data_IF_943772471211
#
_entry.id   IF_943772471211
#
_cell.length_a   1.000
_cell.length_b   1.000
_cell.length_c   1.000
_cell.angle_alpha   90.00
_cell.angle_beta   90.00
_cell.angle_gamma   90.00
#
_symmetry.space_group_name_H-M   'P 1'
#
loop_
_entity.id
_entity.type
_entity.pdbx_description
1 polymer ?
#
# COMPACT_ATOMS: atom_id res chain seq x y z
N UNK A 1 30.97 -39.83 -36.97
CA UNK A 1 29.93 -40.02 -36.33
C UNK A 1 29.63 -38.85 -35.95
N UNK A 2 28.50 -37.81 -36.12
CA UNK A 2 28.13 -36.78 -36.23
C UNK A 2 26.89 -36.42 -34.89
N UNK A 3 27.02 -36.23 -34.02
CA UNK A 3 25.73 -36.21 -33.14
C UNK A 3 24.99 -34.96 -33.20
N UNK A 4 23.81 -34.51 -33.56
CA UNK A 4 22.60 -33.11 -34.17
C UNK A 4 22.26 -33.10 -32.68
N UNK A 5 22.28 -32.22 -32.04
CA UNK A 5 21.80 -31.30 -31.23
C UNK A 5 20.69 -30.77 -31.90
N UNK A 6 19.00 -30.88 -31.37
CA UNK A 6 17.86 -30.96 -31.49
C UNK A 6 17.76 -29.85 -30.82
N UNK A 7 17.83 -28.08 -30.91
CA UNK A 7 17.10 -27.51 -30.73
C UNK A 7 15.78 -27.41 -30.83
N UNK A 8 15.06 -27.96 -29.55
CA UNK A 8 13.24 -27.51 -29.00
C UNK A 8 13.21 -26.07 -29.38
N UNK A 9 12.46 -25.00 -30.14
CA UNK A 9 12.11 -24.02 -29.80
C UNK A 9 10.67 -24.30 -29.70
N UNK A 10 10.23 -23.46 -28.55
CA UNK A 10 8.95 -23.63 -28.27
C UNK A 10 8.45 -22.46 -29.55
N UNK A 11 7.97 -22.61 -30.46
CA UNK A 11 7.15 -21.67 -31.11
C UNK A 11 6.09 -21.61 -30.64
N UNK A 12 5.82 -20.44 -30.13
CA UNK A 12 4.20 -19.82 -29.64
C UNK A 12 4.14 -19.72 -30.98
N UNK A 13 3.05 -20.01 -31.30
CA UNK A 13 1.72 -19.89 -32.40
C UNK A 13 1.15 -18.82 -32.53
N UNK A 14 1.57 -17.28 -32.93
CA UNK A 14 0.76 -16.52 -33.25
C UNK A 14 -0.22 -16.83 -34.15
N UNK A 15 -1.75 -16.81 -34.42
CA UNK A 15 -2.33 -16.91 -34.91
C UNK A 15 -2.61 -15.84 -35.56
N UNK A 16 -2.17 -15.95 -37.19
CA UNK A 16 -2.37 -14.49 -38.22
C UNK A 16 -3.85 -14.84 -38.77
N UNK A 17 -4.83 -14.07 -37.81
CA UNK A 17 -6.20 -13.82 -38.75
C UNK A 17 -5.89 -12.08 -39.61
N UNK A 18 -6.13 -12.66 -40.83
CA UNK A 18 -5.38 -11.55 -41.91
C UNK A 18 -6.96 -10.58 -41.97
N UNK A 19 -6.96 -9.58 -40.88
CA UNK A 19 -7.99 -8.73 -40.95
C UNK A 19 -7.38 -7.43 -39.35
N UNK A 20 -6.77 -6.38 -39.75
CA UNK A 20 -6.60 -5.53 -39.16
C UNK A 20 -6.56 -5.96 -37.68
N UNK A 21 -5.20 -5.55 -37.63
CA UNK A 21 -4.57 -6.20 -35.87
C UNK A 21 -4.50 -5.32 -34.86
N UNK A 22 -5.46 -4.97 -34.54
CA UNK A 22 -5.90 -4.63 -33.17
C UNK A 22 -5.27 -5.42 -31.40
N UNK A 23 -4.18 -4.65 -31.53
CA UNK A 23 -3.30 -5.44 -30.09
C UNK A 23 -3.82 -4.45 -28.81
N UNK A 24 -4.61 -5.19 -27.51
CA UNK A 24 -4.55 -4.50 -26.76
C UNK A 24 -4.02 -5.45 -25.72
N UNK A 25 -3.08 -3.97 -25.25
CA UNK A 25 -2.33 -4.24 -24.08
C UNK A 25 -2.48 -3.62 -22.68
N UNK A 26 -2.39 -4.55 -22.13
CA UNK A 26 -2.68 -3.82 -20.25
C UNK A 26 -1.13 -3.17 -19.66
N UNK A 27 -1.41 -2.06 -19.53
CA UNK A 27 -0.18 -1.31 -18.77
C UNK A 27 -0.74 -0.94 -17.61
N UNK A 28 0.70 -1.40 -16.61
CA UNK A 28 1.34 0.01 -15.43
C UNK A 28 1.09 1.01 -15.27
N UNK A 29 0.55 1.53 -15.17
CA UNK A 29 0.97 3.36 -14.79
C UNK A 29 0.58 3.95 -13.81
N UNK A 30 1.82 4.67 -13.42
CA UNK A 30 1.94 5.08 -12.52
C UNK A 30 1.57 6.30 -12.08
N UNK A 31 0.55 6.97 -10.95
CA UNK A 31 -0.15 7.65 -10.77
C UNK A 31 0.31 9.01 -9.73
N UNK A 32 1.10 7.81 -8.48
CA UNK A 32 1.52 8.56 -7.64
C UNK A 32 2.64 7.90 -6.62
N UNK A 33 3.45 8.84 -6.55
CA UNK A 33 4.88 8.16 -6.03
C UNK A 33 5.39 9.73 -5.15
N UNK A 34 4.89 9.18 -3.72
CA UNK A 34 4.91 9.80 -2.68
C UNK A 34 5.66 9.33 -1.58
N UNK A 35 6.21 9.99 -0.50
CA UNK A 35 6.71 9.35 0.69
C UNK A 35 5.72 10.10 2.21
N UNK A 36 5.62 9.16 2.64
CA UNK A 36 4.39 9.51 3.94
C UNK A 36 5.51 10.04 4.95
N UNK A 37 5.03 10.94 5.51
CA UNK A 37 5.92 11.46 6.23
C UNK A 37 5.52 11.58 7.95
N UNK A 38 3.78 11.12 8.02
CA UNK A 38 3.39 11.40 9.79
C UNK A 38 1.94 10.72 9.37
N UNK A 39 1.50 10.53 10.23
CA UNK A 39 -0.46 9.95 10.47
C UNK A 39 -0.66 10.71 11.57
N UNK A 40 -2.16 11.09 11.25
CA UNK A 40 -3.43 11.90 11.48
C UNK A 40 -4.67 11.86 11.44
N UNK A 41 -5.29 12.51 11.68
CA UNK A 41 -6.88 12.62 11.95
C UNK A 41 -6.96 13.85 11.32
N UNK A 42 -7.94 14.18 10.48
CA UNK A 42 -8.67 15.89 9.98
C UNK A 42 -8.69 16.14 11.46
N UNK A 43 -7.91 17.92 10.93
CA UNK A 43 -8.80 18.70 12.29
C UNK A 43 -10.36 18.83 12.28
N UNK A 44 -11.37 19.12 11.38
CA UNK A 44 -12.16 18.95 11.39
C UNK A 44 -13.14 18.50 10.91
N UNK A 45 -13.86 17.56 11.00
CA UNK A 45 -14.60 16.53 10.50
C UNK A 45 -15.91 17.82 9.23
N UNK A 46 -15.65 16.92 8.31
CA UNK A 46 -16.98 17.38 7.11
C UNK A 46 -17.65 16.01 6.54
N UNK A 47 -19.00 16.69 5.85
CA UNK A 47 -19.66 15.23 5.47
C UNK A 47 -19.26 14.41 4.73
N UNK A 48 -17.79 14.30 4.45
CA UNK A 48 -16.68 13.43 3.58
C UNK A 48 -16.09 12.86 4.14
N UNK A 49 -15.70 13.36 5.57
CA UNK A 49 -14.42 13.54 6.09
C UNK A 49 -14.74 12.94 7.75
N UNK A 50 -15.17 11.92 7.75
CA UNK A 50 -15.33 11.54 8.89
C UNK A 50 -14.14 12.05 10.42
N UNK A 51 -14.64 12.52 11.56
CA UNK A 51 -13.31 12.90 12.26
C UNK A 51 -12.45 11.72 12.85
N UNK A 52 -12.72 10.76 12.52
CA UNK A 52 -12.06 9.32 13.40
C UNK A 52 -11.61 8.99 12.10
N UNK A 53 -11.55 9.63 10.62
CA UNK A 53 -10.72 9.20 9.76
C UNK A 53 -9.15 8.56 9.79
N UNK A 54 -8.48 7.98 9.30
CA UNK A 54 -7.04 8.06 9.34
C UNK A 54 -6.59 8.45 8.58
N UNK A 55 -5.78 9.59 8.43
CA UNK A 55 -4.62 10.23 7.59
C UNK A 55 -3.65 9.53 7.40
N UNK A 56 -2.91 9.25 6.34
CA UNK A 56 -1.25 9.30 6.19
C UNK A 56 -1.05 10.60 5.32
N UNK A 57 -0.24 11.30 5.89
CA UNK A 57 0.52 12.36 5.45
C UNK A 57 1.23 12.00 4.35
N UNK A 58 1.48 12.50 3.35
CA UNK A 58 2.61 12.48 2.48
C UNK A 58 3.26 13.75 2.05
N UNK A 59 4.46 13.95 1.76
CA UNK A 59 5.21 15.02 1.16
C UNK A 59 4.31 15.61 0.16
N UNK A 60 3.43 15.05 -0.84
CA UNK A 60 3.00 15.54 -2.21
C UNK A 60 1.20 15.40 -2.19
N UNK A 61 0.95 14.39 -1.58
CA UNK A 61 -0.61 14.32 -0.98
C UNK A 61 -0.90 13.83 0.35
N UNK A 62 -1.80 13.40 0.77
CA UNK A 62 -2.88 13.23 1.94
C UNK A 62 -3.77 12.31 1.56
N UNK A 63 -3.61 10.83 1.71
CA UNK A 63 -4.40 9.94 1.90
C UNK A 63 -5.66 9.62 2.85
N UNK A 64 -7.09 9.72 2.92
CA UNK A 64 -7.40 9.65 3.98
C UNK A 64 -8.25 7.68 3.63
N UNK A 65 -8.10 7.39 4.95
CA UNK A 65 -8.70 6.08 5.24
C UNK A 65 -10.21 5.64 5.26
N UNK A 66 -10.58 5.36 4.16
CA UNK A 66 -12.02 5.04 4.21
C UNK A 66 -12.73 3.38 4.62
N UNK A 67 -11.54 2.31 4.57
CA UNK A 67 -11.50 1.29 4.86
C UNK A 67 -10.42 0.89 5.69
N UNK A 68 -10.20 0.16 6.91
CA UNK A 68 -8.71 -0.55 7.19
C UNK A 68 -8.08 0.52 8.43
N UNK A 69 -8.58 1.68 8.44
CA UNK A 69 -7.47 2.59 9.22
C UNK A 69 -8.01 2.09 10.80
N UNK A 70 -8.87 1.82 11.29
CA UNK A 70 -9.15 1.88 12.46
C UNK A 70 -8.77 0.26 12.87
N UNK A 71 -8.59 -0.79 12.21
CA UNK A 71 -7.61 -1.82 12.34
C UNK A 71 -6.31 -1.47 12.33
N UNK A 72 -5.92 -0.79 11.54
CA UNK A 72 -4.20 -0.60 11.36
C UNK A 72 -3.85 0.29 12.75
N UNK A 73 -4.76 1.05 13.21
CA UNK A 73 -4.94 2.03 14.43
C UNK A 73 -5.27 1.32 15.44
N UNK A 74 -5.54 -0.05 15.74
CA UNK A 74 -5.87 -0.93 16.84
C UNK A 74 -4.36 -1.78 17.06
N UNK A 75 -3.73 -2.34 16.17
CA UNK A 75 -2.71 -3.06 15.58
C UNK A 75 -1.67 -2.23 16.26
N UNK A 76 -1.33 -1.09 15.99
CA UNK A 76 0.02 -0.40 16.18
C UNK A 76 -0.21 0.73 17.51
N UNK A 77 -1.50 0.68 18.24
CA UNK A 77 -1.38 1.24 19.65
C UNK A 77 -1.13 -0.09 20.82
N UNK A 78 -1.38 -1.30 20.36
CA UNK A 78 -1.60 -2.54 20.98
C UNK A 78 0.09 -3.03 21.10
N UNK A 79 0.50 -3.28 20.03
CA UNK A 79 1.87 -4.18 19.74
C UNK A 79 2.59 -2.85 20.27
N UNK A 80 4.09 -3.92 20.43
CA UNK A 80 5.45 -3.39 20.30
C UNK A 80 5.48 -2.88 18.93
N UNK A 81 6.00 -1.77 19.22
CA UNK A 81 6.27 -0.94 17.49
C UNK A 81 8.08 -1.69 17.51
N UNK A 82 8.83 -2.06 18.02
CA UNK A 82 9.99 -2.49 17.95
C UNK A 82 9.38 -3.94 16.91
N UNK A 83 8.82 -4.62 17.26
CA UNK A 83 8.43 -6.15 16.70
C UNK A 83 7.20 -6.21 15.39
N UNK A 84 7.40 -4.76 14.42
CA UNK A 84 6.16 -4.47 13.60
C UNK A 84 7.08 -4.48 12.50
N UNK A 85 6.98 -4.84 11.37
CA UNK A 85 7.91 -4.51 9.94
C UNK A 85 6.45 -4.97 9.29
N UNK A 86 6.78 -3.66 7.98
CA UNK A 86 6.19 -3.91 6.68
C UNK A 86 6.79 -4.78 6.04
N UNK A 87 6.44 -5.46 5.49
CA UNK A 87 6.90 -6.85 4.73
C UNK A 87 7.02 -6.64 3.50
N UNK A 88 6.74 -5.82 2.72
CA UNK A 88 6.18 -5.66 1.08
C UNK A 88 5.77 -3.86 0.99
N UNK A 89 6.57 -3.40 -0.09
CA UNK A 89 6.09 -1.90 -0.72
C UNK A 89 4.64 -1.82 -0.25
N UNK A 90 4.36 -0.51 -0.43
CA UNK A 90 2.62 -0.10 -0.21
C UNK A 90 2.52 0.28 -1.82
N UNK A 91 1.87 -0.38 -2.46
CA UNK A 91 1.74 -0.48 -3.82
C UNK A 91 0.29 -0.30 -4.13
N UNK A 92 -0.80 0.60 -4.17
CA UNK A 92 -2.01 0.36 -4.45
C UNK A 92 -2.42 0.45 -5.90
N UNK A 93 -3.40 0.58 -5.92
CA UNK A 93 -4.30 0.36 -6.85
C UNK A 93 -5.24 1.30 -7.16
N UNK A 94 -5.88 2.46 -8.20
CA UNK A 94 -6.80 3.35 -8.83
C UNK A 94 -7.45 2.55 -9.45
N UNK A 95 -8.55 2.05 -9.47
CA UNK A 95 -9.56 1.56 -10.78
C UNK A 95 -9.74 2.50 -12.26
N UNK A 96 -10.38 3.76 -11.07
CA UNK A 96 -11.13 4.78 -12.74
C UNK A 96 -9.79 5.78 -12.20
N UNK A 97 -8.87 5.84 -11.57
CA UNK A 97 -8.42 7.29 -11.59
C UNK A 97 -9.01 8.02 -11.20
N UNK A 98 -10.00 8.21 -10.31
CA UNK A 98 -10.44 9.67 -9.52
C UNK A 98 -10.11 9.71 -8.37
N UNK A 99 -9.15 9.32 -8.05
CA UNK A 99 -8.68 9.70 -6.63
C UNK A 99 -8.52 8.81 -5.18
N UNK A 100 -9.61 7.76 -5.73
CA UNK A 100 -9.78 6.62 -5.02
C UNK A 100 -8.77 5.78 -5.49
N UNK A 101 -8.16 4.84 -4.23
CA UNK A 101 -7.49 3.91 -4.21
C UNK A 101 -8.09 2.49 -3.22
N UNK A 102 -7.18 1.38 -3.57
CA UNK A 102 -7.37 0.11 -2.47
C UNK A 102 -6.01 -0.28 -2.72
N UNK A 103 -5.95 -1.31 -1.15
CA UNK A 103 -4.66 -2.30 -1.36
C UNK A 103 -4.41 -3.05 -0.21
N UNK A 104 -3.54 -3.64 0.23
CA UNK A 104 -3.47 -4.20 1.36
C UNK A 104 -2.49 -3.42 1.45
N UNK A 105 -1.96 -3.13 2.78
CA UNK A 105 -0.98 -3.28 4.02
C UNK A 105 -0.71 -4.50 4.62
N UNK A 106 0.63 -4.83 4.23
CA UNK A 106 1.01 -6.21 4.52
C UNK A 106 1.86 -5.72 5.79
N UNK A 107 1.36 -5.99 6.93
CA UNK A 107 2.29 -5.75 8.84
C UNK A 107 3.07 -7.60 8.74
N UNK A 108 3.78 -7.65 9.69
CA UNK A 108 4.22 -8.88 10.32
C UNK A 108 4.51 -8.19 12.02
N UNK A 109 3.93 -8.99 12.66
CA UNK A 109 4.70 -8.72 14.04
C UNK A 109 5.27 -10.23 14.83
N UNK A 110 6.43 -10.28 15.24
CA UNK A 110 7.35 -10.75 15.73
C UNK A 110 7.73 -10.84 17.21
N UNK A 111 7.67 -12.37 18.24
CA UNK A 111 7.62 -12.29 19.30
C UNK A 111 8.17 -13.82 19.77
N UNK A 112 9.05 -13.49 20.69
CA UNK A 112 9.90 -14.65 21.06
C UNK A 112 8.36 -16.05 22.10
N UNK A 113 8.54 -16.82 21.41
CA UNK A 113 7.42 -17.94 21.78
C UNK A 113 7.16 -17.85 23.57
N UNK A 114 7.89 -17.92 24.44
CA UNK A 114 8.29 -17.61 26.15
C UNK A 114 7.31 -16.57 26.11
N UNK A 115 7.46 -15.24 25.26
CA UNK A 115 6.65 -14.06 25.99
C UNK A 115 5.03 -13.97 25.27
N UNK A 116 5.11 -14.84 24.55
CA UNK A 116 3.49 -15.42 24.05
C UNK A 116 2.75 -15.61 25.42
N UNK A 117 1.90 -14.98 25.23
CA UNK A 117 0.55 -14.90 25.69
C UNK A 117 -0.81 -15.23 25.55
N UNK A 118 -1.80 -16.25 26.09
CA UNK A 118 -3.16 -16.60 25.14
C UNK A 118 -3.87 -15.08 25.28
N UNK A 119 -3.71 -14.17 25.76
CA UNK A 119 -4.84 -13.20 25.13
C UNK A 119 -3.82 -12.24 24.05
N UNK A 120 -2.67 -12.65 23.91
CA UNK A 120 -1.86 -12.20 22.64
C UNK A 120 -2.44 -12.86 21.01
N UNK A 121 -2.35 -14.13 21.81
CA UNK A 121 -3.17 -15.19 20.82
C UNK A 121 -4.02 -14.90 20.36
N UNK A 122 -5.25 -15.05 21.25
CA UNK A 122 -6.31 -14.23 21.23
C UNK A 122 -6.77 -12.67 19.67
N UNK A 123 -6.07 -12.17 20.65
CA UNK A 123 -5.77 -10.86 20.18
C UNK A 123 -5.62 -10.87 18.52
N UNK A 124 -4.38 -11.54 17.87
CA UNK A 124 -4.05 -11.52 16.65
C UNK A 124 -5.04 -12.27 15.69
N UNK A 125 -5.61 -13.41 16.60
CA UNK A 125 -7.11 -14.43 15.72
C UNK A 125 -7.74 -13.07 15.60
N UNK A 126 -8.32 -12.40 16.35
CA UNK A 126 -9.58 -11.58 16.39
C UNK A 126 -9.15 -10.51 15.74
N UNK A 127 -7.88 -9.88 15.23
CA UNK A 127 -7.26 -9.03 14.44
C UNK A 127 -6.64 -9.16 12.88
N UNK A 128 -7.58 -10.60 12.88
CA UNK A 128 -6.92 -11.46 11.38
C UNK A 128 -5.74 -12.00 11.12
N UNK A 129 -4.67 -11.94 12.17
CA UNK A 129 -3.56 -12.61 12.20
C UNK A 129 -3.40 -13.75 11.31
N UNK A 130 -2.23 -14.24 10.38
CA UNK A 130 -2.04 -15.71 10.05
C UNK A 130 -0.39 -15.89 10.70
N UNK A 131 -0.04 -17.38 11.12
CA UNK A 131 1.82 -17.59 11.25
C UNK A 131 1.97 -17.65 10.07
N UNK A 132 3.23 -16.57 10.04
CA UNK A 132 4.25 -16.54 9.14
C UNK A 132 5.82 -17.00 9.34
N UNK A 133 5.96 -17.91 10.72
CA UNK A 133 7.50 -18.32 11.12
C UNK A 133 7.58 -18.75 9.65
N UNK A 134 9.23 -17.97 9.63
CA UNK A 134 9.98 -18.77 9.08
C UNK A 134 10.97 -19.56 10.00
N UNK A 135 11.58 -20.14 9.21
CA UNK A 135 13.22 -21.22 9.88
C UNK A 135 14.07 -20.44 10.68
N UNK A 136 14.23 -18.86 10.17
CA UNK A 136 14.43 -17.96 11.61
C UNK A 136 14.21 -17.78 12.44
N UNK A 137 13.08 -17.73 12.15
CA UNK A 137 12.43 -17.36 13.51
C UNK A 137 12.28 -18.09 14.55
N UNK A 138 12.15 -19.59 13.86
CA UNK A 138 12.28 -20.65 14.67
C UNK A 138 13.66 -20.90 15.03
N UNK A 139 14.38 -21.48 14.82
CA UNK A 139 15.84 -21.14 15.38
C UNK A 139 15.81 -20.32 16.80
N UNK A 140 15.09 -19.19 16.63
CA UNK A 140 15.50 -18.03 17.68
C UNK A 140 14.26 -18.24 18.75
N UNK A 141 13.64 -19.18 18.22
CA UNK A 141 12.07 -19.70 19.91
C UNK A 141 11.44 -18.17 19.55
N UNK A 142 11.34 -18.05 17.75
CA UNK A 142 10.15 -16.94 18.06
C UNK A 142 9.07 -17.26 17.02
N UNK A 143 7.66 -16.55 16.67
CA UNK A 143 6.59 -16.28 16.20
C UNK A 143 6.31 -15.30 15.50
N UNK A 144 6.30 -15.90 14.59
CA UNK A 144 5.78 -14.12 13.57
C UNK A 144 4.33 -14.41 12.89
N UNK A 145 3.76 -13.59 13.08
CA UNK A 145 2.53 -13.18 12.99
C UNK A 145 2.26 -12.38 11.62
N UNK A 146 1.15 -12.30 10.39
CA UNK A 146 1.17 -11.81 9.70
C UNK A 146 -0.36 -11.23 9.97
N UNK A 147 -0.32 -9.85 9.36
CA UNK A 147 -1.56 -9.02 9.11
C UNK A 147 -1.49 -8.45 7.65
N UNK A 148 -2.45 -9.23 7.05
CA UNK A 148 -3.02 -8.36 5.86
C UNK A 148 -4.02 -7.31 5.53
N UNK A 149 -3.52 -5.99 5.90
CA UNK A 149 -4.91 -4.89 6.52
C UNK A 149 -5.36 -4.58 5.06
N UNK A 150 -6.63 -4.73 4.64
CA UNK A 150 -7.43 -4.32 3.92
C UNK A 150 -7.33 -2.93 3.92
N UNK A 151 -7.23 -1.67 2.88
CA UNK A 151 -6.89 -0.99 3.07
C UNK A 151 -7.97 -0.13 1.84
N UNK A 152 -8.88 0.99 1.85
CA UNK A 152 -8.93 2.05 0.89
C UNK A 152 -9.03 3.00 1.24
N UNK A 153 -9.21 4.16 0.10
CA UNK A 153 -8.84 5.41 0.29
C UNK A 153 -8.93 6.68 -0.88
N UNK A 154 -9.16 7.67 -0.24
CA UNK A 154 -9.13 8.78 -0.84
C UNK A 154 -8.35 9.67 -1.04
N UNK A 155 -7.20 9.78 -2.16
CA UNK A 155 -5.97 10.77 -2.48
C UNK A 155 -6.32 12.17 -1.95
N UNK A 156 -6.02 13.08 -1.34
CA UNK A 156 -6.53 14.87 -0.93
C UNK A 156 -4.89 15.50 -1.96
N UNK A 157 -4.88 16.84 -2.19
CA UNK A 157 -3.76 17.38 -1.85
C UNK A 157 -3.16 17.44 -0.60
N UNK A 158 -1.89 17.76 -0.36
CA UNK A 158 -1.12 17.56 0.77
C UNK A 158 -1.40 18.28 1.82
N UNK A 159 -1.60 17.95 3.21
CA UNK A 159 -2.25 18.86 4.27
C UNK A 159 -1.44 20.39 4.36
N UNK A 160 -2.08 21.68 4.86
CA UNK A 160 -1.86 22.75 4.95
C UNK A 160 -0.50 22.81 5.92
N UNK A 161 -0.90 21.98 6.85
CA UNK A 161 -0.17 22.14 8.14
C UNK A 161 1.01 20.89 8.14
N UNK A 162 1.60 20.25 6.86
CA UNK A 162 2.34 18.88 6.97
C UNK A 162 2.91 19.19 8.22
N UNK A 163 4.01 20.90 8.37
CA UNK A 163 5.13 21.08 8.88
C UNK A 163 5.11 21.42 10.43
N UNK A 164 3.51 21.03 10.95
CA UNK A 164 3.04 21.21 12.58
C UNK A 164 3.13 19.90 12.29
N UNK A 165 2.85 18.63 11.98
CA UNK A 165 2.98 17.42 12.23
C UNK A 165 4.19 17.04 12.71
N UNK A 166 4.06 15.60 14.03
CA UNK A 166 4.96 14.91 13.96
C UNK A 166 5.68 13.94 13.27
N UNK A 167 6.25 14.24 12.62
CA UNK A 167 7.03 13.81 11.70
C UNK A 167 7.81 11.66 12.12
N UNK A 168 7.58 11.43 11.28
CA UNK A 168 8.42 10.11 11.28
C UNK A 168 9.69 9.80 10.82
N UNK A 169 10.05 9.28 11.70
CA UNK A 169 11.99 8.91 11.80
C UNK A 169 12.58 8.77 10.58
N UNK A 170 11.96 8.06 9.51
CA UNK A 170 12.12 8.02 8.05
C UNK A 170 10.78 7.61 7.48
N UNK A 171 10.95 8.61 6.11
CA UNK A 171 9.88 9.18 5.39
C UNK A 171 9.64 7.60 4.63
N UNK A 172 8.38 6.64 4.23
CA UNK A 172 8.26 5.57 3.52
C UNK A 172 7.66 5.66 2.49
N UNK A 173 7.62 5.48 1.59
CA UNK A 173 7.39 5.14 -0.49
C UNK A 173 6.06 4.43 -0.01
N UNK A 174 5.12 5.64 -1.12
CA UNK A 174 3.85 4.63 -1.20
C UNK A 174 3.34 4.81 -2.70
N UNK A 175 2.81 3.67 -3.49
CA UNK A 175 3.01 4.21 -5.04
C UNK A 175 1.38 3.90 -5.37
N UNK A 176 0.91 4.83 -5.79
CA UNK A 176 -0.89 4.07 -6.71
C UNK A 176 -0.28 4.28 -8.34
N UNK A 177 -1.02 3.23 -8.53
CA UNK A 177 -1.50 2.85 -10.03
C UNK A 177 -2.17 2.60 -10.61
N UNK A 178 -2.39 2.63 -12.05
CA UNK A 178 -3.67 2.13 -12.22
C UNK A 178 -3.49 1.25 -13.88
N UNK A 179 -3.93 0.70 -14.38
CA UNK A 179 -4.29 -0.48 -15.51
C UNK A 179 -5.01 0.35 -16.86
N UNK A 180 -3.99 0.90 -17.69
CA UNK A 180 -4.95 1.52 -19.10
C UNK A 180 -4.73 0.20 -20.06
N UNK A 181 -5.61 0.13 -20.51
CA UNK A 181 -5.80 -0.50 -22.22
C UNK A 181 -5.55 0.02 -23.44
N UNK A 182 -4.10 0.00 -23.75
CA UNK A 182 -4.00 0.52 -24.92
C UNK A 182 -4.46 -0.29 -26.33
N UNK A 183 -5.02 0.10 -26.94
CA UNK A 183 -5.26 -0.27 -28.37
C UNK A 183 -4.26 0.27 -29.54
N UNK A 184 -3.62 -0.43 -29.95
CA UNK A 184 -2.09 -0.22 -31.00
C UNK A 184 -2.55 -0.14 -32.38
N UNK A 185 -3.19 1.05 -32.59
CA UNK A 185 -3.25 1.32 -34.07
C UNK A 185 -1.80 1.86 -33.72
N UNK A 186 -0.86 1.65 -35.31
CA UNK A 186 0.62 1.48 -35.56
C UNK A 186 1.16 3.15 -35.48
N UNK A 187 0.58 4.20 -34.61
CA UNK A 187 0.84 5.77 -34.43
C UNK A 187 -0.17 6.09 -33.18
N UNK A 188 1.19 5.97 -32.24
CA UNK A 188 0.85 6.67 -30.94
C UNK A 188 2.09 6.79 -30.04
N UNK A 189 2.76 7.99 -29.83
CA UNK A 189 3.56 8.36 -29.07
C UNK A 189 3.11 8.19 -27.69
N UNK A 190 3.77 6.88 -26.75
CA UNK A 190 3.78 6.86 -25.01
C UNK A 190 4.14 8.08 -24.79
N UNK A 191 2.93 8.58 -23.67
CA UNK A 191 3.62 9.36 -22.43
C UNK A 191 3.19 8.35 -21.41
N UNK A 192 4.35 7.72 -20.87
CA UNK A 192 4.47 7.06 -19.59
C UNK A 192 3.90 7.70 -18.33
N UNK A 193 3.47 8.70 -18.52
CA UNK A 193 3.05 9.28 -16.87
C UNK A 193 1.72 9.68 -17.04
N UNK A 194 0.78 9.04 -16.29
CA UNK A 194 -0.54 9.53 -16.36
C UNK A 194 -1.29 10.72 -15.25
N UNK A 195 -1.31 11.80 -15.04
CA UNK A 195 -1.54 11.92 -13.80
C UNK A 195 -2.66 11.54 -13.03
N UNK A 196 -2.73 11.48 -11.38
CA UNK A 196 -3.82 11.32 -10.84
C UNK A 196 -4.99 12.41 -11.15
N UNK A 197 -5.82 11.86 -11.11
CA UNK A 197 -6.83 12.84 -11.45
C UNK A 197 -7.70 13.19 -10.11
N UNK A 198 -7.46 13.82 -9.12
CA UNK A 198 -7.97 14.35 -7.65
C UNK A 198 -9.49 14.86 -7.95
N UNK A 199 -10.17 14.29 -7.26
CA UNK A 199 -11.45 14.62 -6.94
C UNK A 199 -11.81 16.56 -7.25
N UNK A 200 -12.34 17.34 -7.75
CA UNK A 200 -12.37 18.56 -8.65
C UNK A 200 -12.78 19.31 -7.16
N UNK A 201 -13.53 19.11 -5.87
CA UNK A 201 -13.89 19.60 -4.63
C UNK A 201 -12.40 19.02 -3.57
N UNK A 202 -11.46 18.25 -4.17
CA UNK A 202 -10.82 18.27 -3.10
C UNK A 202 -9.73 19.28 -2.67
N UNK A 203 -10.03 19.76 -1.51
CA UNK A 203 -9.43 21.36 -0.60
C UNK A 203 -8.78 20.31 -0.16
N UNK A 204 -7.19 21.24 0.26
CA UNK A 204 -6.12 20.60 1.12
C UNK A 204 -6.86 20.61 2.92
N UNK A 205 -6.63 19.34 3.37
CA UNK A 205 -6.78 19.68 4.61
C UNK A 205 -6.36 20.26 5.66
N UNK A 206 -5.97 20.29 6.96
CA UNK A 206 -5.74 20.12 8.07
C UNK A 206 -5.88 18.74 8.42
N UNK A 207 -4.52 18.34 9.44
CA UNK A 207 -4.06 17.41 9.58
C UNK A 207 -4.04 17.31 11.30
N UNK A 208 -4.33 16.82 12.34
CA UNK A 208 -4.15 16.52 13.68
C UNK A 208 -3.56 15.37 13.90
N UNK A 209 -1.46 15.62 14.38
CA UNK A 209 -1.26 13.93 14.94
C UNK A 209 -1.90 13.27 15.27
N UNK A 210 -1.38 11.92 14.81
CA UNK A 210 -1.89 11.04 15.96
C UNK A 210 -0.68 10.89 17.55
N UNK A 211 -1.22 10.36 18.51
CA UNK A 211 -0.26 10.29 19.67
C UNK A 211 0.40 9.32 19.32
N UNK A 212 0.57 8.59 18.57
CA UNK A 212 1.40 7.62 17.95
C UNK A 212 2.96 7.54 18.36
N UNK A 213 3.40 7.12 19.80
CA UNK A 213 4.99 6.82 20.53
C UNK A 213 5.45 5.64 19.55
N UNK A 214 4.36 4.97 18.77
CA UNK A 214 4.65 3.61 17.82
C UNK A 214 5.39 3.79 16.49
N UNK A 215 4.44 4.54 15.81
CA UNK A 215 4.92 5.05 14.32
C UNK A 215 6.35 5.45 13.71
N UNK A 216 6.85 6.26 14.72
CA UNK A 216 8.17 6.07 14.59
C UNK A 216 9.43 4.82 14.59
N UNK A 217 8.73 3.40 14.91
CA UNK A 217 9.67 2.43 14.96
C UNK A 217 9.41 1.11 14.17
N UNK A 218 8.04 1.66 13.66
CA UNK A 218 6.95 0.64 12.44
C UNK A 218 8.04 1.10 11.27
N UNK A 219 8.40 1.66 11.24
CA UNK A 219 9.38 2.29 10.12
C UNK A 219 10.48 2.85 9.92
N UNK A 220 11.34 2.63 11.20
CA UNK A 220 12.62 2.56 11.41
C UNK A 220 13.57 0.94 10.91
#
# INVERSE_FOLDING_TARGET
MLTGVTLTGCATKTLITKDSKTYTRTERVMLVEDNVVAFGRPAQASANLPKDSIVIAGQKNSYILTQGGTQFVTLINKLDPKNIQITRELNFYSEKNDGNFSGTLPLSYVKLKEDLSKKDLEFFIENGAQECSSSSDERMQAQRFCFDIKLAGVVYPAANNLSSLKALSKPYQVSIYTHKQETYSSKSGMNPFEKLVLLPFAVAIDVVSLPFQAADKIFD
#
